data_IF_490333539705
#
_entry.id   IF_490333539705
#
_cell.length_a   1.000
_cell.length_b   1.000
_cell.length_c   1.000
_cell.angle_alpha   90.00
_cell.angle_beta   90.00
_cell.angle_gamma   90.00
#
_symmetry.space_group_name_H-M   'P 1'
#
loop_
_entity.id
_entity.type
_entity.pdbx_description
1 polymer ?
#
# COMPACT_ATOMS: atom_id res chain seq x y z
N UNK A 1 -10.31 -13.08 -13.90
CA UNK A 1 -11.30 -13.40 -12.56
C UNK A 1 -10.23 -11.86 -11.33
N UNK A 2 -11.02 -10.84 -11.24
CA UNK A 2 -10.48 -9.75 -10.25
C UNK A 2 -10.41 -10.00 -8.81
N UNK A 3 -9.16 -10.76 -8.37
CA UNK A 3 -8.79 -11.14 -7.10
C UNK A 3 -8.87 -9.58 -6.54
N UNK A 4 -9.96 -8.76 -6.51
CA UNK A 4 -10.26 -7.79 -5.48
C UNK A 4 -10.38 -8.01 -4.32
N UNK A 5 -9.08 -7.35 -3.43
CA UNK A 5 -8.94 -7.74 -2.14
C UNK A 5 -9.76 -6.34 -1.17
N UNK A 6 -10.22 -6.96 -0.51
CA UNK A 6 -11.66 -6.32 0.39
C UNK A 6 -11.01 -4.92 0.53
N UNK A 7 -11.95 -3.63 0.31
CA UNK A 7 -11.45 -2.18 0.97
C UNK A 7 -10.82 -2.58 2.74
N UNK A 8 -12.10 -3.37 3.01
CA UNK A 8 -11.65 -3.56 4.75
C UNK A 8 -10.19 -3.48 5.34
N UNK A 9 -10.13 -4.95 4.22
CA UNK A 9 -8.33 -4.98 4.19
C UNK A 9 -7.37 -4.43 4.53
N UNK A 10 -7.57 -3.52 3.05
CA UNK A 10 -6.44 -2.02 2.66
C UNK A 10 -6.88 -0.78 3.68
N UNK A 11 -8.05 -0.87 3.91
CA UNK A 11 -8.07 0.21 5.04
C UNK A 11 -7.94 0.19 6.75
N UNK A 12 -7.85 -1.28 6.81
CA UNK A 12 -7.04 -2.16 7.97
C UNK A 12 -5.53 -1.57 8.26
N UNK A 13 -4.98 -1.82 6.84
CA UNK A 13 -3.67 -1.56 6.61
C UNK A 13 -3.29 -0.63 6.08
N UNK A 14 -3.91 0.27 6.20
CA UNK A 14 -3.84 1.88 5.65
C UNK A 14 -2.64 2.74 6.28
N UNK A 15 -2.70 2.93 7.51
CA UNK A 15 -1.74 3.38 8.29
C UNK A 15 -0.75 3.09 8.22
N UNK A 16 -0.43 1.48 8.16
CA UNK A 16 1.04 1.17 8.29
C UNK A 16 1.21 1.60 6.66
N UNK A 17 0.70 1.10 5.91
CA UNK A 17 1.05 1.56 4.33
C UNK A 17 1.60 2.87 4.24
N UNK A 18 1.03 3.82 4.65
CA UNK A 18 0.83 5.19 4.27
C UNK A 18 2.26 5.47 5.29
N UNK A 19 2.81 5.34 6.66
CA UNK A 19 3.95 5.63 7.23
C UNK A 19 4.83 4.94 6.71
N UNK A 20 4.75 3.57 6.09
CA UNK A 20 6.14 2.78 5.57
C UNK A 20 6.58 3.67 4.34
N UNK A 21 5.46 4.30 3.07
CA UNK A 21 5.50 4.73 1.99
C UNK A 21 5.64 5.94 2.19
N UNK A 22 5.15 7.11 3.11
CA UNK A 22 5.34 8.33 3.04
C UNK A 22 6.46 8.67 4.32
N UNK A 23 6.41 7.94 5.55
CA UNK A 23 7.49 8.67 6.79
C UNK A 23 8.87 7.94 6.47
N UNK A 24 8.94 6.54 6.23
CA UNK A 24 10.23 5.78 5.97
C UNK A 24 10.51 5.73 4.78
N UNK A 25 9.89 6.53 3.38
CA UNK A 25 10.05 6.85 2.32
C UNK A 25 10.32 4.82 1.10
N UNK A 26 9.52 3.96 1.65
CA UNK A 26 9.91 2.53 1.22
C UNK A 26 9.39 2.59 0.20
N UNK A 27 10.16 1.97 -0.78
CA UNK A 27 9.51 1.31 -2.63
C UNK A 27 8.49 0.72 -2.10
N UNK A 28 7.53 0.57 -2.67
CA UNK A 28 6.51 -0.28 -3.19
C UNK A 28 6.63 -1.79 -3.20
N UNK A 29 7.48 -2.06 -3.19
CA UNK A 29 7.52 -3.99 -3.28
C UNK A 29 8.36 -4.01 -1.86
N UNK A 30 9.00 -3.27 -1.33
CA UNK A 30 9.10 -3.81 0.46
C UNK A 30 8.12 -3.12 1.09
N UNK A 31 7.50 -2.25 0.83
CA UNK A 31 6.14 -2.09 1.46
C UNK A 31 4.98 -3.25 0.91
N UNK A 32 5.03 -3.61 0.15
CA UNK A 32 4.24 -4.86 -0.06
C UNK A 32 4.59 -6.41 0.56
N UNK A 33 6.25 -6.40 0.71
CA UNK A 33 6.72 -7.75 1.77
C UNK A 33 6.17 -7.59 2.69
N UNK A 34 6.05 -6.39 3.30
CA UNK A 34 5.62 -6.26 4.99
C UNK A 34 4.06 -6.78 4.94
N UNK A 35 3.21 -6.17 4.29
CA UNK A 35 1.60 -6.12 4.61
C UNK A 35 1.53 -7.00 3.80
N UNK A 36 1.89 -8.64 3.12
CA UNK A 36 2.05 -9.50 2.50
C UNK A 36 1.70 -10.85 3.41
N UNK A 37 0.41 -10.94 3.58
CA UNK A 37 -0.13 -11.76 4.48
C UNK A 37 -0.71 -13.00 3.48
N UNK A 38 -1.20 -14.74 3.96
CA UNK A 38 -1.83 -15.66 3.43
C UNK A 38 -2.59 -15.18 3.02
N UNK A 39 -4.11 -14.32 3.43
CA UNK A 39 -4.98 -13.80 3.05
C UNK A 39 -4.74 -12.33 2.33
N UNK A 40 -3.33 -12.02 2.06
CA UNK A 40 -3.50 -10.42 1.48
C UNK A 40 -2.22 -10.64 0.60
N UNK A 41 -2.27 -10.61 -0.71
CA UNK A 41 -1.28 -10.62 -1.87
C UNK A 41 -1.46 -9.35 -2.65
N UNK A 42 -1.15 -8.29 -2.19
CA UNK A 42 -1.62 -7.21 -2.87
C UNK A 42 -0.28 -6.94 -4.42
N UNK A 43 -0.38 -6.78 -5.40
CA UNK A 43 -0.06 -6.16 -6.71
C UNK A 43 0.79 -4.77 -6.36
N UNK A 44 1.94 -4.60 -6.90
CA UNK A 44 2.46 -2.84 -7.12
C UNK A 44 1.77 -2.55 -7.99
N UNK A 45 0.99 -2.68 -8.77
CA UNK A 45 -0.41 -1.86 -9.45
C UNK A 45 -1.47 -1.65 -8.51
N UNK A 46 -1.84 -2.76 -7.76
CA UNK A 46 -3.18 -2.34 -6.85
C UNK A 46 -2.64 -1.53 -5.51
N UNK A 47 -1.29 -2.13 -5.16
CA UNK A 47 -0.87 -0.87 -4.07
C UNK A 47 -0.87 0.63 -4.80
N UNK A 48 0.03 0.84 -5.51
CA UNK A 48 0.04 2.24 -6.51
C UNK A 48 -1.40 2.81 -6.83
N UNK A 49 -2.30 2.16 -7.23
CA UNK A 49 -3.96 2.69 -7.17
C UNK A 49 -4.77 3.11 -5.90
N UNK A 50 -4.01 2.13 -5.02
CA UNK A 50 -4.58 2.61 -3.54
C UNK A 50 -4.07 3.82 -2.83
N UNK A 51 -2.97 4.01 -3.07
CA UNK A 51 -2.02 4.94 -2.53
C UNK A 51 -2.41 6.01 -3.31
N UNK A 52 -2.80 6.27 -4.81
CA UNK A 52 -3.52 7.27 -5.38
C UNK A 52 -5.12 7.47 -4.81
N UNK A 53 -5.58 6.62 -4.51
CA UNK A 53 -6.25 6.53 -3.82
C UNK A 53 -7.10 7.36 -2.67
N UNK A 54 -5.69 7.17 -1.95
CA UNK A 54 -6.11 7.70 -0.59
C UNK A 54 -5.38 9.31 -0.64
N UNK A 55 -5.31 9.89 -1.43
CA UNK A 55 -3.87 10.85 -2.09
C UNK A 55 -2.84 10.53 -1.58
N UNK A 56 -2.28 9.44 -0.90
CA UNK A 56 -0.70 9.36 -0.15
C UNK A 56 -0.10 9.53 -1.43
N UNK A 57 0.82 10.81 -1.39
CA UNK A 57 1.83 11.10 -2.53
C UNK A 57 3.60 11.04 -1.41
N UNK A 58 4.10 10.39 -1.66
CA UNK A 58 5.84 11.04 -1.09
C UNK A 58 5.63 12.04 -0.96
N UNK A 59 6.48 12.91 0.17
CA UNK A 59 7.01 14.41 0.34
C UNK A 59 7.93 14.13 -0.54
N UNK A 60 7.56 15.24 -1.66
CA UNK A 60 8.90 15.40 -2.28
C UNK A 60 9.84 16.10 -1.92
N UNK A 61 11.19 15.04 -1.80
CA UNK A 61 12.82 15.64 -1.04
C UNK A 61 12.89 17.06 -2.03
N UNK A 62 12.91 17.68 -1.12
CA UNK A 62 13.17 19.02 -1.35
C UNK A 62 14.62 19.35 -0.67
#
# INVERSE_FOLDING_TARGET
MKSSIPADTWEAKRVLITKLYKEEEWPLKQVIKVIQTPDFHPSETQLRARLKKWQVTKPSRK
#
